data_IF_488738840789
#
_entry.id   IF_488738840789
#
_cell.length_a   1.000
_cell.length_b   1.000
_cell.length_c   1.000
_cell.angle_alpha   90.00
_cell.angle_beta   90.00
_cell.angle_gamma   90.00
#
_symmetry.space_group_name_H-M   'P 1'
#
loop_
_entity.id
_entity.type
_entity.pdbx_description
1 polymer ?
#
# COMPACT_ATOMS: atom_id res chain seq x y z
N UNK A 1 -14.77 -28.99 -15.21
CA UNK A 1 -15.36 -28.76 -14.11
C UNK A 1 -16.71 -27.53 -13.92
N UNK A 2 -17.39 -28.13 -13.90
CA UNK A 2 -18.75 -27.20 -14.13
C UNK A 2 -18.60 -25.53 -13.54
N UNK A 3 -18.77 -24.48 -13.59
CA UNK A 3 -18.83 -23.43 -13.04
C UNK A 3 -20.02 -23.09 -12.47
N UNK A 4 -19.52 -23.66 -11.20
CA UNK A 4 -20.82 -23.03 -10.13
C UNK A 4 -20.82 -21.81 -9.63
N UNK A 5 -22.36 -21.42 -9.62
CA UNK A 5 -22.74 -20.06 -9.35
C UNK A 5 -22.30 -20.05 -7.53
N UNK A 6 -22.61 -19.21 -7.05
CA UNK A 6 -22.38 -19.04 -5.37
C UNK A 6 -23.44 -18.72 -4.91
N UNK A 7 -23.86 -19.97 -3.99
CA UNK A 7 -24.81 -19.70 -3.27
C UNK A 7 -25.31 -19.26 -2.43
N UNK A 8 -26.81 -18.79 -2.18
CA UNK A 8 -27.54 -17.79 -1.04
C UNK A 8 -26.70 -18.20 -0.25
N UNK A 9 -26.22 -19.05 0.82
CA UNK A 9 -25.21 -19.35 1.87
C UNK A 9 -24.13 -18.56 1.46
N UNK A 10 -23.30 -18.74 0.75
CA UNK A 10 -22.26 -18.38 0.32
C UNK A 10 -21.90 -17.12 0.32
N UNK A 11 -23.47 -16.09 -0.42
CA UNK A 11 -23.27 -14.99 -0.26
C UNK A 11 -23.77 -14.58 0.81
N UNK A 12 -24.20 -15.06 1.63
CA UNK A 12 -24.56 -14.43 3.34
C UNK A 12 -23.54 -14.64 3.96
N UNK A 13 -22.82 -15.80 3.94
CA UNK A 13 -21.65 -15.71 4.64
C UNK A 13 -20.41 -14.92 4.21
N UNK A 14 -20.22 -14.12 3.06
CA UNK A 14 -19.16 -13.60 2.57
C UNK A 14 -19.72 -11.93 3.15
N UNK A 15 -20.94 -11.59 2.35
CA UNK A 15 -21.82 -10.45 2.95
C UNK A 15 -21.50 -9.83 4.57
N UNK A 16 -21.85 -10.97 5.36
CA UNK A 16 -21.73 -10.78 6.95
C UNK A 16 -19.69 -10.58 7.24
N UNK A 17 -19.08 -11.76 6.48
CA UNK A 17 -17.94 -11.13 6.85
C UNK A 17 -17.17 -10.19 6.25
N UNK A 18 -17.68 -9.43 5.48
CA UNK A 18 -17.17 -8.11 4.31
C UNK A 18 -17.74 -6.91 5.73
N UNK A 19 -19.01 -6.95 6.23
CA UNK A 19 -19.84 -6.27 7.22
C UNK A 19 -19.13 -6.11 8.60
N UNK A 20 -18.88 -7.37 8.94
CA UNK A 20 -17.89 -7.32 10.50
C UNK A 20 -16.29 -7.08 10.96
N UNK A 21 -15.98 -7.13 9.35
CA UNK A 21 -14.67 -6.67 9.30
C UNK A 21 -14.62 -5.67 8.67
N UNK A 22 -15.89 -4.69 8.59
CA UNK A 22 -15.94 -2.93 7.89
C UNK A 22 -16.04 -2.73 9.57
N UNK A 23 -16.83 -3.11 10.62
CA UNK A 23 -17.10 -2.62 11.33
C UNK A 23 -15.72 -2.89 12.82
N UNK A 24 -15.47 -3.90 12.51
CA UNK A 24 -13.90 -4.35 13.12
C UNK A 24 -12.78 -2.92 13.09
N UNK A 25 -12.58 -2.89 11.40
CA UNK A 25 -11.80 -2.07 10.94
C UNK A 25 -12.36 -0.94 11.61
N UNK A 26 -13.17 -0.42 11.55
CA UNK A 26 -13.75 0.92 11.90
C UNK A 26 -13.41 1.16 13.00
N UNK A 27 -14.16 0.18 13.78
CA UNK A 27 -13.43 0.27 15.68
C UNK A 27 -11.88 0.62 15.82
N UNK A 28 -11.04 -0.51 15.00
CA UNK A 28 -9.61 -0.50 15.47
C UNK A 28 -8.84 1.17 15.05
N UNK A 29 -9.53 1.73 13.99
CA UNK A 29 -9.12 3.07 13.81
C UNK A 29 -9.69 4.04 14.74
N UNK A 30 -10.33 3.98 15.10
CA UNK A 30 -10.95 4.87 15.84
C UNK A 30 -10.22 4.49 17.43
N UNK A 31 -10.15 3.38 17.63
CA UNK A 31 -8.90 2.83 19.48
C UNK A 31 -7.78 2.93 18.75
N UNK A 32 -7.49 3.11 17.79
CA UNK A 32 -5.55 2.72 17.86
C UNK A 32 -5.24 4.93 16.93
N UNK A 33 -6.27 5.40 16.86
CA UNK A 33 -5.92 6.68 16.37
C UNK A 33 -4.74 7.40 16.85
N UNK A 34 -3.68 7.75 16.35
CA UNK A 34 -2.65 8.40 17.31
C UNK A 34 -3.24 10.04 17.79
N UNK A 35 -2.68 9.94 19.01
CA UNK A 35 -3.08 11.36 19.80
C UNK A 35 -1.91 12.60 18.81
N UNK A 36 -2.55 14.11 18.82
CA UNK A 36 -1.71 14.79 18.47
C UNK A 36 0.10 15.02 19.26
N UNK A 37 0.82 15.07 18.71
CA UNK A 37 2.38 15.09 19.24
C UNK A 37 1.78 16.00 20.59
N UNK A 38 2.64 15.78 21.88
CA UNK A 38 2.37 16.85 22.73
C UNK A 38 4.00 17.86 22.32
N UNK A 39 3.75 19.00 22.36
CA UNK A 39 4.39 20.34 22.03
C UNK A 39 5.62 20.32 23.36
N UNK A 40 4.89 20.31 24.26
CA UNK A 40 6.26 19.83 25.35
C UNK A 40 6.88 18.80 25.66
N UNK A 41 7.15 18.36 25.22
CA UNK A 41 7.66 16.75 24.94
C UNK A 41 8.70 16.76 25.29
N UNK A 42 10.22 16.29 25.42
CA UNK A 42 11.39 16.70 25.31
C UNK A 42 12.30 15.03 25.17
N UNK A 43 11.60 14.19 24.22
CA UNK A 43 12.24 12.81 23.93
C UNK A 43 10.78 12.11 23.27
N UNK A 44 11.16 10.71 23.13
CA UNK A 44 10.79 9.75 22.34
C UNK A 44 9.35 9.56 23.38
N UNK A 45 7.65 9.41 22.85
CA UNK A 45 6.86 9.38 23.59
C UNK A 45 6.64 8.26 24.21
N UNK A 46 6.38 7.98 25.47
CA UNK A 46 6.04 6.06 26.24
C UNK A 46 5.04 5.54 25.19
N UNK A 47 5.19 4.59 25.55
CA UNK A 47 4.35 3.46 24.91
C UNK A 47 2.99 3.63 26.38
N UNK A 48 1.66 3.64 25.75
CA UNK A 48 0.80 3.83 26.11
C UNK A 48 -0.51 2.67 25.77
N UNK A 49 -1.14 2.46 26.85
CA UNK A 49 -1.98 1.11 27.07
C UNK A 49 -2.71 1.98 25.54
N UNK A 50 -3.45 1.08 24.72
CA UNK A 50 -4.27 1.17 24.00
C UNK A 50 -5.43 -0.10 23.86
N UNK A 51 -6.80 0.18 23.69
CA UNK A 51 -7.40 -1.16 23.17
C UNK A 51 -7.24 -0.96 21.82
N UNK A 52 -6.69 -2.71 21.67
CA UNK A 52 -7.11 -2.87 20.41
C UNK A 52 -8.06 -3.77 20.05
N UNK A 53 -9.47 -3.69 19.70
CA UNK A 53 -10.48 -4.87 19.82
C UNK A 53 -10.45 -4.99 21.45
N UNK A 54 -10.90 -6.26 22.06
CA UNK A 54 -10.94 -7.34 22.52
C UNK A 54 -9.53 -7.10 24.04
N UNK A 55 -8.50 -6.92 23.12
CA UNK A 55 -7.27 -6.49 24.21
C UNK A 55 -6.52 -4.99 24.06
N UNK A 56 -5.64 -5.16 25.10
CA UNK A 56 -4.77 -3.62 25.54
C UNK A 56 -3.29 -3.72 25.17
N UNK A 57 -2.67 -3.66 24.38
CA UNK A 57 -1.41 -3.64 24.22
C UNK A 57 -0.70 -2.13 24.82
N UNK A 58 0.20 -2.61 25.52
CA UNK A 58 1.13 -0.79 25.53
C UNK A 58 1.77 -0.81 24.07
N UNK A 59 1.15 0.44 23.19
CA UNK A 59 1.64 0.73 22.29
C UNK A 59 2.55 1.92 22.00
N UNK A 60 3.84 2.40 21.44
CA UNK A 60 4.25 3.59 20.94
C UNK A 60 3.37 3.84 19.68
N UNK A 61 3.60 5.10 19.99
CA UNK A 61 2.87 6.31 18.98
C UNK A 61 3.03 5.77 17.45
N UNK A 62 4.33 5.11 17.07
CA UNK A 62 4.92 4.60 15.43
C UNK A 62 4.05 3.26 15.30
N UNK A 63 3.62 2.11 16.56
CA UNK A 63 3.33 0.78 16.45
C UNK A 63 1.68 1.32 16.21
N UNK A 64 1.16 2.26 16.58
CA UNK A 64 -0.14 2.51 16.16
C UNK A 64 -0.27 3.06 15.01
N UNK A 65 0.19 4.00 14.67
CA UNK A 65 0.21 4.46 12.76
C UNK A 65 0.32 3.02 12.34
N UNK A 66 1.30 2.33 12.41
CA UNK A 66 0.98 0.73 11.29
C UNK A 66 -0.19 0.14 11.88
N UNK A 67 -0.78 -0.02 12.58
CA UNK A 67 -2.24 -0.54 12.92
C UNK A 67 -3.01 0.48 12.00
N UNK A 68 -2.93 1.46 11.86
CA UNK A 68 -3.96 2.63 11.38
C UNK A 68 -3.72 2.44 10.18
N UNK A 69 -2.36 2.00 9.63
CA UNK A 69 -2.39 2.03 8.06
C UNK A 69 -2.74 0.96 7.52
N UNK A 70 -2.32 -0.03 8.26
CA UNK A 70 -2.67 -1.66 7.85
C UNK A 70 -4.43 -1.59 8.01
N UNK A 71 -5.32 -1.23 8.57
CA UNK A 71 -6.86 -1.00 8.42
C UNK A 71 -7.01 -0.09 7.65
N UNK A 72 -6.30 0.78 7.25
CA UNK A 72 -7.12 2.08 6.23
C UNK A 72 -6.51 1.33 4.87
N UNK A 73 -5.60 0.62 4.40
CA UNK A 73 -5.26 -0.34 3.35
C UNK A 73 -6.80 -1.51 3.19
N UNK A 74 -6.78 -1.80 4.38
CA UNK A 74 -7.68 -2.80 4.45
C UNK A 74 -9.07 -2.10 3.97
N UNK A 75 -9.41 -1.04 4.75
CA UNK A 75 -11.09 -0.33 4.26
C UNK A 75 -10.97 0.25 2.82
N UNK A 76 -9.89 0.84 2.27
CA UNK A 76 -9.62 1.24 0.99
C UNK A 76 -9.78 0.01 -0.09
N UNK A 77 -9.23 -1.04 0.18
CA UNK A 77 -9.38 -2.63 -0.90
C UNK A 77 -11.13 -2.74 -0.48
N UNK A 78 -11.84 -2.61 0.52
CA UNK A 78 -12.94 -3.37 1.02
C UNK A 78 -13.72 -2.21 0.31
N UNK A 79 -13.54 -0.72 -0.17
CA UNK A 79 -14.64 -0.23 -1.01
C UNK A 79 -14.64 -0.39 -2.32
N UNK A 80 -13.67 -1.35 -3.05
CA UNK A 80 -13.39 -1.71 -4.23
C UNK A 80 -14.52 -3.13 -4.21
N UNK A 81 -14.07 -4.23 -3.10
CA UNK A 81 -14.61 -5.15 -2.78
C UNK A 81 -15.97 -5.21 -2.81
N UNK A 82 -16.82 -4.14 -2.05
CA UNK A 82 -18.13 -4.35 -1.64
C UNK A 82 -18.86 -3.84 -2.67
N UNK A 83 -18.20 -2.99 -3.81
CA UNK A 83 -18.63 -2.89 -5.39
C UNK A 83 -19.08 -3.68 -6.08
N UNK A 84 -17.87 -4.14 -5.89
CA UNK A 84 -18.41 -5.36 -7.35
C UNK A 84 -19.05 -6.46 -6.42
N UNK A 85 -19.21 -6.71 -5.64
CA UNK A 85 -20.21 -7.83 -4.70
C UNK A 85 -21.35 -7.39 -4.98
N UNK A 86 -21.65 -6.39 -4.73
CA UNK A 86 -23.08 -5.68 -4.83
C UNK A 86 -23.74 -5.50 -6.49
N UNK A 87 -22.61 -5.66 -7.52
CA UNK A 87 -22.85 -5.76 -8.65
C UNK A 87 -23.18 -7.04 -8.88
N UNK A 88 -22.12 -8.07 -8.89
CA UNK A 88 -22.02 -9.30 -9.08
C UNK A 88 -22.98 -10.13 -8.57
N UNK A 89 -23.67 -9.86 -6.98
CA UNK A 89 -24.54 -10.31 -6.74
C UNK A 89 -25.83 -10.33 -7.13
N UNK A 90 -26.13 -9.02 -7.12
CA UNK A 90 -27.16 -8.06 -7.71
C UNK A 90 -27.81 -8.87 -9.75
N UNK A 91 -26.82 -9.14 -10.18
CA UNK A 91 -26.91 -9.09 -11.39
C UNK A 91 -26.17 -11.06 -11.37
N UNK A 92 -26.53 -11.73 -9.78
CA UNK A 92 -26.36 -13.14 -10.27
C UNK A 92 -25.37 -14.28 -10.96
N UNK A 93 -24.43 -13.18 -11.13
CA UNK A 93 -22.69 -13.57 -12.12
C UNK A 93 -22.01 -13.69 -11.15
N UNK A 94 -22.00 -13.99 -9.58
CA UNK A 94 -21.09 -14.19 -8.85
C UNK A 94 -20.98 -15.94 -8.82
N UNK A 95 -19.51 -16.33 -8.86
CA UNK A 95 -19.19 -17.13 -9.15
C UNK A 95 -18.45 -17.74 -7.76
N UNK A 96 -18.56 -19.46 -7.04
CA UNK A 96 -18.19 -19.61 -5.90
C UNK A 96 -16.73 -19.12 -5.55
N UNK A 97 -16.38 -19.63 -6.47
CA UNK A 97 -14.60 -19.82 -6.67
C UNK A 97 -14.03 -18.62 -6.48
N UNK A 98 -15.03 -17.46 -6.49
CA UNK A 98 -14.53 -16.29 -6.21
C UNK A 98 -14.54 -15.59 -4.47
N UNK A 99 -15.43 -16.24 -3.74
CA UNK A 99 -15.50 -16.40 -2.52
C UNK A 99 -14.11 -15.91 -1.81
N UNK A 100 -12.97 -17.16 -1.69
CA UNK A 100 -11.79 -16.74 -1.21
C UNK A 100 -11.43 -15.66 -1.63
N UNK A 101 -11.07 -15.19 -3.29
CA UNK A 101 -10.86 -13.85 -3.53
C UNK A 101 -11.33 -12.73 -2.91
N UNK A 102 -12.46 -12.25 -2.98
CA UNK A 102 -13.03 -11.38 -2.16
C UNK A 102 -12.98 -11.36 -0.40
N UNK A 103 -12.70 -12.70 0.06
CA UNK A 103 -12.55 -12.91 1.62
C UNK A 103 -10.78 -12.05 1.53
N UNK A 104 -9.77 -12.51 0.48
CA UNK A 104 -8.87 -12.61 0.96
C UNK A 104 -8.17 -10.56 0.44
N UNK A 105 -8.78 -10.43 -0.56
CA UNK A 105 -8.92 -8.89 -0.93
C UNK A 105 -8.22 -7.63 0.08
N UNK A 106 -9.02 -7.71 0.98
CA UNK A 106 -8.83 -6.42 2.26
C UNK A 106 -7.22 -6.96 2.88
N UNK A 107 -7.20 -8.12 2.95
CA UNK A 107 -5.84 -8.36 3.70
C UNK A 107 -4.27 -8.00 2.47
N UNK A 108 -4.79 -8.26 1.30
CA UNK A 108 -3.47 -7.58 0.25
C UNK A 108 -3.70 -6.05 0.27
N UNK A 109 -4.70 -5.15 0.38
CA UNK A 109 -4.88 -3.99 0.51
C UNK A 109 -4.13 -3.69 1.73
N UNK A 110 -4.27 -4.05 2.76
CA UNK A 110 -3.39 -4.04 4.42
C UNK A 110 -2.10 -4.18 3.78
N UNK A 111 -1.32 -5.00 3.55
CA UNK A 111 0.10 -5.01 3.30
C UNK A 111 0.13 -4.40 2.55
N UNK A 112 -0.24 -4.13 0.71
CA UNK A 112 0.44 -2.78 0.33
C UNK A 112 0.63 -1.54 0.75
N UNK A 113 -0.21 -1.55 1.60
CA UNK A 113 -0.67 0.00 2.19
C UNK A 113 1.03 -0.14 3.36
N UNK A 114 0.78 -0.66 4.30
CA UNK A 114 1.99 -1.22 5.01
C UNK A 114 3.33 -1.11 4.28
N UNK A 115 3.55 -1.78 3.05
CA UNK A 115 5.02 -1.85 2.27
C UNK A 115 5.08 -0.63 1.60
N UNK A 116 4.12 0.25 1.22
CA UNK A 116 4.56 1.51 0.48
C UNK A 116 4.78 2.73 1.92
N UNK A 117 4.12 2.37 3.35
CA UNK A 117 4.26 3.19 4.27
C UNK A 117 5.88 3.13 4.46
N UNK A 118 6.15 1.47 4.84
CA UNK A 118 7.60 1.60 5.05
C UNK A 118 8.30 1.90 3.88
N UNK A 119 8.31 2.31 2.37
CA UNK A 119 9.53 3.09 1.54
C UNK A 119 9.19 4.21 1.86
N UNK A 120 8.06 4.81 1.94
CA UNK A 120 7.92 6.09 2.27
C UNK A 120 8.61 6.49 3.61
N UNK A 121 8.99 5.93 4.91
CA UNK A 121 9.58 5.95 6.04
C UNK A 121 11.32 6.03 5.90
N UNK A 122 11.39 5.00 5.24
CA UNK A 122 12.78 4.09 5.14
C UNK A 122 13.57 4.84 4.27
N UNK A 123 13.06 5.81 3.73
CA UNK A 123 14.31 6.90 3.36
C UNK A 123 14.47 6.66 1.43
N UNK A 124 13.31 6.52 0.44
CA UNK A 124 13.09 6.58 -0.69
C UNK A 124 12.84 8.18 -1.09
N UNK A 125 13.05 9.08 0.44
CA UNK A 125 12.66 10.40 0.21
C UNK A 125 13.57 10.53 1.20
N UNK A 126 14.99 11.15 1.72
CA UNK A 126 15.66 11.07 2.98
C UNK A 126 15.75 12.55 3.01
N UNK A 127 15.02 13.56 1.69
CA UNK A 127 14.82 15.15 1.71
C UNK A 127 13.88 15.71 2.24
N UNK A 128 12.82 14.95 2.38
CA UNK A 128 11.20 15.55 2.74
C UNK A 128 10.64 15.47 4.02
N UNK A 129 11.27 14.65 4.93
CA UNK A 129 10.59 15.15 6.46
C UNK A 129 11.79 14.16 7.21
N UNK A 130 11.81 15.54 8.09
CA UNK A 130 12.22 14.66 9.53
C UNK A 130 11.41 14.06 10.49
N UNK A 131 11.88 12.94 10.99
CA UNK A 131 11.07 12.16 12.00
C UNK A 131 9.85 12.31 12.32
N UNK A 132 10.00 13.36 12.68
CA UNK A 132 8.58 14.19 13.75
C UNK A 132 7.44 14.82 12.97
N UNK A 133 7.30 15.18 11.58
CA UNK A 133 5.92 15.82 10.96
C UNK A 133 5.01 15.19 10.21
N UNK A 134 5.22 13.49 10.55
CA UNK A 134 4.54 12.42 9.84
C UNK A 134 3.43 13.22 10.66
N UNK A 135 2.29 13.86 9.37
CA UNK A 135 0.72 13.77 9.73
C UNK A 135 0.13 12.38 9.67
N UNK A 136 -0.56 12.58 10.81
CA UNK A 136 -1.03 11.06 10.71
C UNK A 136 -2.38 10.84 9.30
N UNK A 137 -2.74 12.22 9.50
CA UNK A 137 -4.21 12.01 8.24
C UNK A 137 -3.58 11.80 7.34
N UNK A 138 -2.53 12.29 6.79
CA UNK A 138 -1.94 12.19 4.99
C UNK A 138 -1.28 10.87 4.85
N UNK A 139 -0.48 10.26 5.58
CA UNK A 139 -0.32 8.78 5.41
C UNK A 139 -1.76 8.21 5.23
N UNK A 140 -2.56 8.20 6.39
CA UNK A 140 -3.52 7.22 5.87
C UNK A 140 -4.86 7.81 5.06
N UNK A 141 -4.90 9.12 4.31
CA UNK A 141 -5.12 9.24 3.36
C UNK A 141 -4.29 8.17 2.17
N UNK A 142 -3.45 8.65 1.93
CA UNK A 142 -2.35 7.82 0.99
C UNK A 142 -2.30 6.06 1.51
N UNK A 143 -2.72 6.13 2.12
CA UNK A 143 -2.85 4.58 2.60
C UNK A 143 -4.61 3.82 2.13
N UNK A 144 -5.37 4.71 2.37
CA UNK A 144 -6.72 3.94 1.73
C UNK A 144 -6.68 4.29 0.15
N UNK A 145 -5.98 5.13 -0.35
CA UNK A 145 -6.03 4.90 -1.58
C UNK A 145 -4.89 4.05 -2.38
N UNK A 146 -3.75 3.39 -1.47
CA UNK A 146 -3.40 2.50 -2.12
C UNK A 146 -3.94 1.19 -2.16
N UNK A 147 -4.79 1.07 -0.86
CA UNK A 147 -5.76 -0.61 -0.78
C UNK A 147 -6.96 -0.27 -2.04
N UNK A 148 -7.64 0.80 -2.32
CA UNK A 148 -8.47 0.91 -3.43
C UNK A 148 -8.29 0.98 -4.44
N UNK A 149 -6.34 0.94 -4.92
CA UNK A 149 -6.04 0.95 -6.18
C UNK A 149 -5.06 0.17 -6.34
N UNK A 150 -4.92 -0.88 -5.66
CA UNK A 150 -3.91 -2.03 -5.23
C UNK A 150 -3.25 -2.82 -6.99
N UNK A 151 -3.86 -2.52 -7.56
CA UNK A 151 -3.27 -3.11 -8.79
C UNK A 151 -2.61 -2.63 -9.28
N UNK A 152 -3.18 -0.87 -9.62
CA UNK A 152 -2.42 0.11 -9.86
C UNK A 152 -1.24 0.76 -9.07
N UNK A 153 -1.03 0.92 -7.85
CA UNK A 153 -0.08 0.31 -7.71
C UNK A 153 0.90 -0.49 -6.96
N UNK A 154 0.53 -1.70 -7.47
CA UNK A 154 1.37 -2.37 -7.56
C UNK A 154 2.37 -2.42 -9.18
N UNK A 155 1.62 -2.19 -9.86
CA UNK A 155 1.96 -1.91 -11.23
C UNK A 155 3.23 -0.55 -11.15
N UNK A 156 2.72 0.56 -10.33
CA UNK A 156 3.45 1.54 -10.14
C UNK A 156 5.25 1.68 -9.32
N UNK A 157 4.67 0.48 -8.65
CA UNK A 157 5.99 0.09 -7.81
C UNK A 157 6.95 -0.39 -8.68
N UNK A 158 6.32 -1.61 -9.65
CA UNK A 158 7.12 -2.53 -10.67
C UNK A 158 8.16 -1.46 -11.29
N UNK A 159 7.22 -0.29 -12.05
CA UNK A 159 7.76 0.58 -12.86
C UNK A 159 8.97 1.65 -12.14
N UNK A 160 9.22 1.77 -10.75
CA UNK A 160 9.92 2.47 -9.98
C UNK A 160 11.32 1.69 -9.85
N UNK A 161 10.57 0.24 -9.35
CA UNK A 161 11.76 -0.71 -9.18
C UNK A 161 12.66 -0.91 -10.54
N UNK A 162 11.97 -0.99 -11.71
CA UNK A 162 12.71 -1.19 -12.91
C UNK A 162 13.53 -0.11 -13.06
N UNK A 163 13.36 1.24 -13.04
CA UNK A 163 13.37 2.40 -13.40
C UNK A 163 14.86 2.79 -12.38
N UNK A 164 14.99 1.83 -11.23
CA UNK A 164 15.82 1.95 -10.11
C UNK A 164 16.93 1.36 -10.22
N UNK A 165 16.29 -0.07 -11.28
CA UNK A 165 17.28 -1.27 -11.48
C UNK A 165 18.29 -1.33 -12.46
N UNK A 166 17.67 -0.42 -13.87
CA UNK A 166 18.11 -0.23 -14.74
C UNK A 166 19.80 -0.06 -15.05
N UNK A 167 20.02 -0.91 -15.95
CA UNK A 167 21.50 -0.95 -16.46
C UNK A 167 22.09 0.44 -16.37
N UNK A 168 23.24 0.90 -16.05
CA UNK A 168 23.62 2.60 -16.21
C UNK A 168 24.11 2.03 -17.67
N UNK A 169 23.68 3.45 -18.60
CA UNK A 169 23.67 3.44 -19.49
C UNK A 169 25.43 3.29 -19.68
N UNK A 170 25.54 2.74 -20.66
CA UNK A 170 27.13 2.23 -21.03
C UNK A 170 27.61 3.52 -21.67
N UNK A 171 28.58 4.93 -21.16
CA UNK A 171 29.40 5.69 -21.22
C UNK A 171 29.62 5.79 -22.67
N UNK A 172 29.18 6.36 -23.92
CA UNK A 172 29.66 6.44 -24.40
C UNK A 172 31.02 7.13 -24.99
N UNK A 173 31.81 6.50 -24.15
CA UNK A 173 33.54 6.53 -24.64
C UNK A 173 33.93 6.34 -25.74
N UNK A 174 33.60 6.38 -27.25
CA UNK A 174 33.36 6.27 -28.13
C UNK A 174 34.68 7.30 -28.52
N UNK A 175 35.76 6.68 -27.90
CA UNK A 175 37.37 7.22 -28.42
C UNK A 175 37.35 7.68 -29.90
N UNK A 176 37.10 8.65 -30.78
CA UNK A 176 37.06 9.12 -31.81
C UNK A 176 38.50 8.23 -32.44
N UNK A 177 38.04 7.47 -33.35
CA UNK A 177 39.69 6.82 -34.00
C UNK A 177 39.58 8.53 -34.77
N UNK A 178 41.31 8.84 -35.20
CA UNK A 178 41.59 9.80 -35.32
C UNK A 178 42.14 9.17 -36.46
N UNK A 179 41.76 8.82 -37.76
CA UNK A 179 41.93 9.08 -38.90
C UNK A 179 42.85 9.79 -39.25
N UNK A 180 44.06 9.46 -39.00
CA UNK A 180 45.41 10.36 -39.45
C UNK A 180 45.80 10.18 -40.73
N UNK A 181 45.04 10.89 -41.95
CA UNK A 181 45.37 10.77 -43.50
C UNK A 181 46.49 11.71 -43.21
N UNK A 182 47.53 11.55 -43.43
CA UNK A 182 48.57 12.23 -44.11
C UNK A 182 49.27 11.23 -45.19
N UNK A 183 48.65 11.63 -46.77
CA UNK A 183 49.24 10.96 -47.81
C UNK A 183 50.35 12.01 -48.26
N UNK A 184 51.45 11.60 -48.42
CA UNK A 184 52.70 12.43 -49.14
C UNK A 184 52.73 12.15 -50.63
N UNK A 185 51.78 13.23 -51.21
CA UNK A 185 52.73 13.71 -52.85
C UNK A 185 52.09 15.06 -52.45
N UNK A 186 52.99 15.82 -53.01
CA UNK A 186 53.40 16.05 -54.27
C UNK A 186 52.23 17.22 -55.25
N UNK A 187 52.58 18.46 -55.90
CA UNK A 187 53.53 18.99 -56.47
C UNK A 187 53.87 20.15 -56.71
N UNK A 188 55.33 20.79 -56.97
CA UNK A 188 55.41 21.80 -57.30
C UNK A 188 54.76 22.64 -58.38
#
# INVERSE_FOLDING_TARGET
MGKTDAGTRDILVLAVFLLLLTIALGVVLVQTWPPPPDPTATGPEPAARVRVLFWSPSLTRESRLFIVILATGAVGALIHTLRSLYEYVGNRLLRRSWVLMYAVEPFVGSALALVVYLVLRGGLTTTLASSGDINPYGVTAAAALVGMFSRQTVEKLLAVFETLLAPAERSADRIPTRDGGSDPGGER
#
